data_IF_895667059158
#
_entry.id   IF_895667059158
#
_cell.length_a   1.000
_cell.length_b   1.000
_cell.length_c   1.000
_cell.angle_alpha   90.00
_cell.angle_beta   90.00
_cell.angle_gamma   90.00
#
_symmetry.space_group_name_H-M   'P 1'
#
loop_
_entity.id
_entity.type
_entity.pdbx_description
1 polymer ?
#
# COMPACT_ATOMS: atom_id res chain seq x y z
N UNK A 1 12.23 1.67 -36.09
CA UNK A 1 10.98 1.74 -35.66
C UNK A 1 10.08 0.63 -35.30
N UNK A 2 9.87 -0.41 -35.86
CA UNK A 2 8.73 -1.16 -35.08
C UNK A 2 9.11 -1.77 -34.17
N UNK A 3 10.36 -2.37 -33.75
CA UNK A 3 11.02 -2.86 -32.59
C UNK A 3 11.00 -1.90 -31.13
N UNK A 4 10.88 -0.64 -31.49
CA UNK A 4 10.49 0.69 -30.42
C UNK A 4 9.18 -0.35 -29.58
N UNK A 5 8.66 0.25 -30.70
CA UNK A 5 6.84 0.06 -30.51
C UNK A 5 6.39 -1.59 -30.14
N UNK A 6 7.18 -2.45 -30.62
CA UNK A 6 6.95 -3.55 -29.66
C UNK A 6 7.66 -3.84 -28.16
N UNK A 7 8.84 -3.03 -27.96
CA UNK A 7 9.63 -3.12 -26.69
C UNK A 7 8.36 -2.18 -26.10
N UNK A 8 8.14 -1.12 -25.95
CA UNK A 8 7.06 0.03 -25.40
C UNK A 8 5.51 -0.99 -24.93
N UNK A 9 5.30 -2.25 -26.10
CA UNK A 9 4.00 -2.65 -25.68
C UNK A 9 4.02 -3.77 -24.70
N UNK A 10 5.27 -4.58 -24.80
CA UNK A 10 5.79 -5.19 -23.53
C UNK A 10 6.22 -4.77 -22.13
N UNK A 11 6.57 -3.25 -22.12
CA UNK A 11 6.70 -2.18 -21.27
C UNK A 11 5.80 -2.31 -20.47
N UNK A 12 4.48 -1.62 -21.21
CA UNK A 12 2.86 -1.31 -20.49
C UNK A 12 2.19 -2.67 -20.51
N UNK A 13 2.64 -3.84 -20.62
CA UNK A 13 2.21 -5.38 -20.51
C UNK A 13 2.35 -5.70 -19.42
N UNK A 14 3.93 -5.40 -18.99
CA UNK A 14 4.21 -5.65 -17.89
C UNK A 14 4.84 -4.67 -16.82
N UNK A 15 3.76 -3.79 -16.89
CA UNK A 15 3.38 -2.65 -15.53
C UNK A 15 4.34 -2.14 -15.42
N UNK A 16 5.95 -2.08 -16.42
CA UNK A 16 6.89 -1.32 -15.92
C UNK A 16 7.14 0.21 -16.16
N UNK A 17 6.37 0.61 -17.61
CA UNK A 17 6.07 1.75 -17.77
C UNK A 17 4.26 1.99 -18.20
N UNK A 18 3.86 3.11 -18.16
CA UNK A 18 2.25 3.20 -18.58
C UNK A 18 2.77 4.91 -19.01
N UNK A 19 1.76 4.62 -19.86
CA UNK A 19 1.39 5.91 -21.06
C UNK A 19 0.43 7.24 -20.60
N UNK A 20 1.56 8.20 -20.27
CA UNK A 20 1.07 9.34 -19.92
C UNK A 20 0.04 10.51 -21.56
N UNK A 21 0.70 10.13 -22.57
CA UNK A 21 -0.20 11.29 -23.82
C UNK A 21 0.28 10.16 -24.97
N UNK A 22 -0.21 10.43 -25.96
CA UNK A 22 0.75 9.89 -27.48
C UNK A 22 2.10 10.60 -27.62
N UNK A 23 3.02 9.30 -27.67
CA UNK A 23 4.22 8.74 -27.31
C UNK A 23 4.75 9.34 -26.24
N UNK A 24 4.01 9.49 -24.99
CA UNK A 24 4.87 9.96 -23.81
C UNK A 24 4.46 8.99 -22.99
N UNK A 25 5.51 8.03 -22.20
CA UNK A 25 5.65 7.02 -21.08
C UNK A 25 6.59 7.44 -20.32
N UNK A 26 6.16 7.32 -19.24
CA UNK A 26 6.22 7.12 -17.67
C UNK A 26 6.62 5.76 -17.30
N UNK A 27 7.90 5.83 -16.35
CA UNK A 27 8.04 4.50 -15.51
C UNK A 27 7.01 4.24 -14.68
N UNK A 28 6.16 3.37 -14.49
CA UNK A 28 5.72 3.16 -13.23
C UNK A 28 6.82 2.76 -12.16
N UNK A 29 6.29 3.94 -11.15
CA UNK A 29 7.18 3.92 -9.66
C UNK A 29 6.94 2.53 -9.04
N UNK A 30 7.55 1.62 -8.96
CA UNK A 30 7.20 0.44 -7.83
C UNK A 30 8.22 0.45 -6.60
N UNK A 31 8.08 -0.48 -5.76
CA UNK A 31 8.51 -0.65 -4.44
C UNK A 31 9.47 -1.78 -4.35
N UNK A 32 10.17 -2.57 -5.37
CA UNK A 32 10.37 -3.70 -5.62
C UNK A 32 9.85 -4.41 -5.19
N UNK A 33 10.12 -5.68 -5.21
CA UNK A 33 9.50 -6.96 -4.48
C UNK A 33 8.83 -6.82 -3.02
N UNK A 34 7.51 -7.15 -3.12
CA UNK A 34 7.51 -7.18 -1.45
C UNK A 34 8.09 -8.17 -0.08
N UNK A 35 8.55 -7.75 0.47
CA UNK A 35 9.38 -8.46 2.02
C UNK A 35 8.47 -8.94 2.52
N UNK A 36 8.92 -9.94 3.29
CA UNK A 36 8.14 -9.88 4.57
C UNK A 36 8.64 -9.32 5.64
N UNK A 37 7.32 -8.97 6.14
CA UNK A 37 7.41 -8.13 7.78
C UNK A 37 7.37 -8.77 8.98
N UNK A 38 7.82 -8.90 9.70
CA UNK A 38 7.50 -9.68 11.60
C UNK A 38 8.38 -9.16 12.24
N UNK A 39 7.83 -9.23 13.44
CA UNK A 39 8.24 -8.17 14.60
C UNK A 39 7.74 -9.39 15.75
N UNK A 40 9.02 -10.15 16.71
CA UNK A 40 8.64 -10.65 17.55
C UNK A 40 9.22 -9.82 18.93
N UNK A 41 8.54 -10.03 19.99
CA UNK A 41 8.88 -9.48 21.52
C UNK A 41 9.23 -10.56 22.57
N UNK A 42 10.28 -10.58 23.04
CA UNK A 42 10.67 -11.79 24.16
C UNK A 42 10.20 -11.03 25.31
N UNK A 43 9.50 -12.05 26.24
CA UNK A 43 9.23 -11.66 27.58
C UNK A 43 10.47 -10.43 28.75
N UNK A 44 11.63 -10.69 28.03
CA UNK A 44 12.73 -9.32 28.28
C UNK A 44 12.49 -8.37 27.72
N UNK A 45 11.28 -7.81 27.12
CA UNK A 45 10.74 -6.59 26.22
C UNK A 45 12.04 -6.43 24.79
N UNK A 46 13.00 -7.19 25.02
CA UNK A 46 13.97 -7.15 23.79
C UNK A 46 13.24 -7.62 22.12
N UNK A 47 13.33 -7.09 21.21
CA UNK A 47 12.46 -6.98 19.91
C UNK A 47 13.34 -7.56 18.88
N UNK A 48 12.99 -8.33 18.29
CA UNK A 48 13.46 -8.90 16.78
C UNK A 48 12.52 -8.12 15.86
N UNK A 49 13.04 -7.31 14.60
CA UNK A 49 12.10 -6.62 13.45
C UNK A 49 13.05 -7.23 12.52
N UNK A 50 11.89 -8.19 11.76
CA UNK A 50 12.30 -8.67 10.32
C UNK A 50 11.90 -8.29 9.34
N UNK A 51 12.46 -7.73 7.97
CA UNK A 51 11.99 -7.25 6.77
C UNK A 51 12.80 -7.98 5.31
N UNK A 52 12.40 -8.70 4.99
CA UNK A 52 13.13 -9.90 4.17
C UNK A 52 14.20 -10.10 4.79
N UNK A 53 15.20 -10.09 4.07
CA UNK A 53 16.59 -10.65 4.55
C UNK A 53 17.44 -9.70 6.21
N UNK A 54 16.97 -8.91 6.67
CA UNK A 54 17.65 -7.45 7.11
C UNK A 54 17.11 -8.31 8.27
N UNK A 55 17.91 -8.44 9.35
CA UNK A 55 17.14 -8.69 11.05
C UNK A 55 17.70 -7.68 11.86
N UNK A 56 17.13 -7.04 12.61
CA UNK A 56 17.52 -6.00 13.58
C UNK A 56 17.10 -6.56 15.04
N UNK A 57 17.49 -6.52 16.09
CA UNK A 57 17.96 -6.81 17.12
C UNK A 57 17.68 -5.51 18.03
N UNK A 58 16.71 -5.37 18.28
CA UNK A 58 16.06 -4.00 19.28
C UNK A 58 16.22 -3.89 20.73
N UNK A 59 16.61 -3.26 21.15
CA UNK A 59 16.18 -2.88 22.64
C UNK A 59 14.98 -2.64 23.27
N UNK A 60 14.72 -2.54 24.53
CA UNK A 60 13.02 -1.77 25.17
C UNK A 60 13.17 -0.70 24.28
N UNK A 61 14.09 0.16 25.09
CA UNK A 61 13.99 1.75 24.67
C UNK A 61 14.08 1.66 22.77
N UNK A 62 14.80 1.19 22.57
CA UNK A 62 14.76 1.28 20.50
C UNK A 62 13.50 0.72 20.03
N UNK A 63 12.67 -0.76 20.51
CA UNK A 63 11.62 -1.12 20.28
C UNK A 63 10.45 -0.18 20.72
N UNK A 64 10.47 0.68 21.82
CA UNK A 64 9.24 1.53 22.25
C UNK A 64 9.23 3.05 21.13
N UNK A 65 10.73 3.36 20.94
CA UNK A 65 10.53 4.50 20.21
C UNK A 65 9.99 4.19 18.77
N UNK A 66 10.30 2.89 18.17
CA UNK A 66 10.02 2.29 17.19
C UNK A 66 8.61 2.36 16.85
N UNK A 67 8.03 1.84 18.48
CA UNK A 67 6.36 1.65 17.79
C UNK A 67 5.58 3.07 18.41
N UNK A 68 6.32 3.91 19.05
CA UNK A 68 5.62 5.00 18.97
C UNK A 68 5.61 5.79 17.63
N UNK A 69 6.47 5.77 17.14
CA UNK A 69 7.12 6.33 15.32
C UNK A 69 5.65 5.76 14.58
N UNK A 70 5.94 4.20 14.67
CA UNK A 70 5.15 3.49 14.12
C UNK A 70 3.21 3.27 14.08
N UNK A 71 3.11 4.08 15.74
CA UNK A 71 1.61 4.87 16.06
C UNK A 71 1.15 5.54 15.02
N UNK A 72 1.34 6.13 14.57
CA UNK A 72 1.19 7.42 13.10
C UNK A 72 0.90 7.04 12.17
N UNK A 73 1.64 6.43 11.92
CA UNK A 73 1.15 5.19 10.31
C UNK A 73 0.38 4.54 10.94
N UNK A 74 -0.07 3.96 11.65
CA UNK A 74 -1.28 2.96 12.31
C UNK A 74 -2.24 4.06 12.04
N UNK A 75 -2.42 5.10 12.23
CA UNK A 75 -3.28 5.93 12.63
C UNK A 75 -4.00 6.47 11.26
N UNK A 76 -2.62 6.71 10.13
CA UNK A 76 -3.49 7.37 8.89
C UNK A 76 -3.56 6.04 8.44
N UNK A 77 -2.78 4.82 7.95
CA UNK A 77 -3.78 3.89 7.31
C UNK A 77 -4.89 3.51 8.08
N UNK A 78 -5.93 3.84 9.22
CA UNK A 78 -6.84 3.16 9.73
C UNK A 78 -7.85 4.35 9.32
N UNK A 79 -7.46 5.68 8.95
CA UNK A 79 -8.20 7.17 8.66
C UNK A 79 -8.56 6.88 7.08
N UNK A 80 -7.36 6.60 6.31
CA UNK A 80 -7.68 6.17 5.12
C UNK A 80 -8.58 4.83 4.99
N UNK A 81 -8.61 3.51 5.27
CA UNK A 81 -9.40 2.70 5.30
C UNK A 81 -10.54 3.13 5.54
N UNK A 82 -10.95 4.06 6.94
CA UNK A 82 -12.26 4.21 7.00
C UNK A 82 -12.75 5.38 5.84
N UNK A 83 -11.84 6.16 5.55
CA UNK A 83 -12.22 7.24 4.13
C UNK A 83 -12.78 6.46 3.24
N UNK A 84 -12.50 5.44 2.43
CA UNK A 84 -12.68 4.31 1.99
C UNK A 84 -13.76 3.55 2.09
N UNK A 85 -14.16 2.74 3.22
CA UNK A 85 -15.48 2.57 3.45
C UNK A 85 -16.40 2.78 3.20
N UNK A 86 -16.23 4.42 3.59
CA UNK A 86 -17.37 5.59 4.22
C UNK A 86 -18.24 5.69 2.45
N UNK A 87 -16.60 6.18 1.32
CA UNK A 87 -17.10 6.15 0.08
C UNK A 87 -17.75 5.25 0.15
N UNK A 88 -17.64 3.96 -0.06
CA UNK A 88 -17.87 2.37 -0.89
C UNK A 88 -19.48 2.69 -0.37
N UNK A 89 -19.55 2.78 1.46
CA UNK A 89 -21.31 2.87 1.82
C UNK A 89 -22.26 4.17 1.47
N UNK A 90 -21.53 5.16 1.33
CA UNK A 90 -22.04 6.40 0.84
C UNK A 90 -21.98 5.83 -1.01
N UNK A 91 -21.41 5.65 -1.62
CA UNK A 91 -22.01 4.96 -3.02
C UNK A 91 -23.48 4.53 -3.51
N UNK A 92 -22.89 3.02 -2.25
CA UNK A 92 -24.12 2.23 -2.62
C UNK A 92 -25.60 3.33 -1.91
N UNK A 93 -25.33 3.65 -0.82
CA UNK A 93 -26.49 4.31 0.01
C UNK A 93 -27.01 5.35 -1.56
N UNK A 94 -26.44 6.31 -2.31
CA UNK A 94 -26.80 6.90 -3.47
C UNK A 94 -27.42 6.30 -4.98
N UNK A 95 -26.89 5.38 -5.07
CA UNK A 95 -27.21 4.12 -6.14
C UNK A 95 -28.82 3.04 -5.40
N UNK A 96 -28.95 3.32 -4.10
CA UNK A 96 -30.32 2.43 -3.60
C UNK A 96 -31.16 3.69 -3.11
N UNK A 97 -30.67 5.12 -3.05
CA UNK A 97 -31.77 5.81 -2.86
C UNK A 97 -32.35 6.10 -4.52
N UNK A 98 -31.20 6.47 -5.52
CA UNK A 98 -31.66 6.83 -7.04
C UNK A 98 -33.02 5.55 -7.66
N UNK A 99 -32.25 4.32 -7.24
CA UNK A 99 -33.33 3.11 -7.56
C UNK A 99 -34.23 2.85 -7.10
N UNK A 100 -34.83 3.62 -5.67
CA UNK A 100 -36.08 3.33 -4.83
C UNK A 100 -36.00 2.44 -3.97
N UNK A 101 -35.29 1.39 -3.97
CA UNK A 101 -34.70 0.78 -2.58
C UNK A 101 -34.82 1.20 -1.54
N UNK A 102 -34.90 1.86 -0.67
CA UNK A 102 -34.59 2.32 0.88
C UNK A 102 -36.41 2.31 1.23
N UNK A 103 -36.91 1.00 1.26
CA UNK A 103 -38.22 1.08 1.89
C UNK A 103 -37.99 1.11 3.51
N UNK A 104 -37.97 2.28 4.44
CA UNK A 104 -37.74 1.67 5.80
C UNK A 104 -38.99 1.04 6.40
#
# INVERSE_FOLDING_TARGET
MSEITKFTKLLVEHGKIYRVTRGIFKPAIGFGETRPVSVSVLDSGMGVLEIGDTVLHLNPQEMRSLGALMSGFGQQFSSIQMGREFSVLRNYLECSAKNGRLDF
#
